data_IF_715993797864
#
_entry.id   IF_715993797864
#
_cell.length_a   1.000
_cell.length_b   1.000
_cell.length_c   1.000
_cell.angle_alpha   90.00
_cell.angle_beta   90.00
_cell.angle_gamma   90.00
#
_symmetry.space_group_name_H-M   'P 1'
#
loop_
_entity.id
_entity.type
_entity.pdbx_description
1 polymer ?
#
# COMPACT_ATOMS: atom_id res chain seq x y z
N UNK A 1 28.49 20.15 29.78
CA UNK A 1 27.30 18.98 30.43
C UNK A 1 26.08 19.62 29.94
N UNK A 2 25.15 21.01 30.29
CA UNK A 2 24.38 21.15 29.88
C UNK A 2 23.59 21.00 28.24
N UNK A 3 24.67 21.32 27.43
CA UNK A 3 24.31 21.29 25.76
C UNK A 3 24.42 19.59 25.28
N UNK A 4 24.60 18.88 26.15
CA UNK A 4 24.51 16.96 25.83
C UNK A 4 23.39 16.84 26.83
N UNK A 5 22.72 17.50 27.45
CA UNK A 5 21.73 17.11 27.77
C UNK A 5 20.51 17.65 27.25
N UNK A 6 20.68 18.59 26.58
CA UNK A 6 19.51 19.41 25.67
C UNK A 6 19.69 19.06 24.61
N UNK A 7 20.58 17.90 23.79
CA UNK A 7 20.35 17.44 22.53
C UNK A 7 20.40 16.15 22.93
N UNK A 8 20.06 15.38 24.31
CA UNK A 8 19.63 14.34 24.37
C UNK A 8 18.24 14.21 24.95
N UNK A 9 17.47 15.28 25.42
CA UNK A 9 16.15 15.76 25.51
C UNK A 9 15.61 16.00 24.31
N UNK A 10 15.93 16.06 23.34
CA UNK A 10 15.54 16.87 22.35
C UNK A 10 15.25 15.38 20.73
N UNK A 11 16.42 14.93 20.93
CA UNK A 11 16.39 13.30 19.95
C UNK A 11 15.69 12.55 21.03
N UNK A 12 15.31 12.46 22.35
CA UNK A 12 14.20 11.65 22.68
C UNK A 12 12.74 12.23 22.39
N UNK A 13 12.71 12.79 22.00
CA UNK A 13 11.15 13.41 21.95
C UNK A 13 10.53 12.77 20.44
N UNK A 14 11.38 12.86 19.45
CA UNK A 14 11.42 12.42 18.27
C UNK A 14 10.82 10.72 18.26
N UNK A 15 11.32 9.60 19.07
CA UNK A 15 11.37 8.48 19.55
C UNK A 15 9.99 8.09 19.46
N UNK A 16 9.09 7.70 19.05
CA UNK A 16 8.01 6.77 19.05
C UNK A 16 7.67 5.21 19.44
N UNK A 17 6.81 4.70 20.07
CA UNK A 17 6.85 3.46 20.13
C UNK A 17 5.76 3.10 20.08
N UNK A 18 5.39 1.89 19.79
CA UNK A 18 3.83 1.39 19.42
C UNK A 18 3.64 0.36 20.65
N UNK A 19 2.55 0.90 21.10
CA UNK A 19 1.65 0.31 22.36
C UNK A 19 0.54 -0.11 21.90
N UNK A 20 0.34 -1.47 22.30
CA UNK A 20 -1.29 -2.48 22.27
C UNK A 20 -1.36 -2.54 23.29
N UNK A 21 -3.07 -2.40 23.23
CA UNK A 21 -3.93 -2.39 24.68
C UNK A 21 -4.93 -3.70 24.06
N UNK A 22 -4.72 -4.94 25.08
CA UNK A 22 -5.93 -6.16 24.59
C UNK A 22 -7.07 -5.87 25.12
N UNK A 23 -7.97 -5.80 24.47
CA UNK A 23 -9.04 -5.03 25.10
C UNK A 23 -10.10 -6.53 25.70
N UNK A 24 -9.39 -7.67 25.75
CA UNK A 24 -10.28 -8.68 26.60
C UNK A 24 -9.55 -8.91 27.72
N UNK A 25 -8.21 -8.26 27.70
CA UNK A 25 -7.94 -8.68 28.63
C UNK A 25 -6.95 -7.21 29.89
N UNK A 26 -7.63 -6.12 28.87
CA UNK A 26 -7.53 -5.24 29.75
C UNK A 26 -5.25 -5.14 29.68
N UNK A 27 -4.82 -5.58 29.35
CA UNK A 27 -3.43 -5.41 29.30
C UNK A 27 -2.76 -4.49 28.09
N UNK A 28 -1.57 -4.18 28.28
CA UNK A 28 -1.23 -3.54 27.80
C UNK A 28 0.75 -3.75 27.52
N UNK A 29 1.02 -3.61 26.37
CA UNK A 29 2.32 -3.91 26.27
C UNK A 29 2.68 -3.40 24.87
N UNK A 30 4.43 -3.32 24.91
CA UNK A 30 5.08 -2.68 23.45
C UNK A 30 5.72 -3.61 22.63
N UNK A 31 5.45 -3.08 21.50
CA UNK A 31 5.98 -3.98 20.24
C UNK A 31 7.49 -4.03 20.88
N UNK A 32 8.04 -4.99 20.64
CA UNK A 32 9.99 -4.69 20.76
C UNK A 32 10.26 -5.20 19.80
N UNK A 33 9.79 -5.99 18.94
CA UNK A 33 10.61 -6.67 17.39
C UNK A 33 9.30 -6.68 16.55
N UNK A 34 9.62 -7.40 14.98
CA UNK A 34 8.80 -7.69 14.28
C UNK A 34 9.73 -7.89 13.56
N UNK A 35 9.26 -9.65 13.21
CA UNK A 35 10.06 -10.12 12.28
C UNK A 35 9.67 -9.79 10.56
N UNK A 36 10.18 -9.72 10.16
CA UNK A 36 10.38 -8.86 8.38
C UNK A 36 9.51 -10.09 7.97
N UNK A 37 10.04 -11.44 8.06
CA UNK A 37 9.75 -12.63 7.17
C UNK A 37 8.76 -13.02 7.55
N UNK A 38 7.99 -12.88 8.84
CA UNK A 38 6.68 -13.48 9.01
C UNK A 38 6.10 -12.69 9.65
N UNK A 39 6.14 -10.96 9.81
CA UNK A 39 5.23 -10.22 10.00
C UNK A 39 4.73 -9.98 11.39
N UNK A 40 5.46 -11.78 12.13
CA UNK A 40 5.25 -11.73 13.87
C UNK A 40 5.66 -10.76 14.66
N UNK A 41 5.28 -9.97 15.73
CA UNK A 41 5.17 -9.17 16.46
C UNK A 41 5.96 -10.07 18.18
N UNK A 42 6.96 -9.63 18.98
CA UNK A 42 7.46 -9.83 19.81
C UNK A 42 7.02 -8.56 20.72
N UNK A 43 6.10 -9.23 21.80
CA UNK A 43 5.58 -7.75 22.75
C UNK A 43 6.46 -8.06 24.18
N UNK A 44 6.57 -7.06 24.86
CA UNK A 44 6.98 -6.72 26.18
C UNK A 44 6.28 -6.00 27.11
N UNK A 45 6.36 -6.00 28.24
CA UNK A 45 5.27 -5.30 29.17
C UNK A 45 6.35 -3.54 29.21
N UNK A 46 4.95 -2.51 29.21
CA UNK A 46 5.44 -1.51 28.85
C UNK A 46 6.27 -0.43 30.14
N UNK A 47 7.00 -1.54 30.75
CA UNK A 47 8.01 -1.00 31.69
C UNK A 47 9.23 -0.44 31.15
N UNK A 48 9.40 0.60 31.93
CA UNK A 48 11.20 1.61 31.56
C UNK A 48 12.26 0.62 31.83
N UNK A 49 12.34 -0.32 32.51
CA UNK A 49 13.43 -1.77 32.18
C UNK A 49 13.66 -2.17 31.09
N UNK A 50 12.58 -1.87 30.48
CA UNK A 50 12.69 -2.76 29.01
C UNK A 50 12.50 -2.18 27.76
N UNK A 51 12.36 -0.66 28.00
CA UNK A 51 12.66 0.66 27.27
C UNK A 51 13.95 0.23 26.18
N UNK A 52 15.26 -0.41 25.98
CA UNK A 52 15.75 -0.50 25.63
C UNK A 52 15.75 -1.38 24.74
N UNK A 53 14.35 -2.60 24.76
CA UNK A 53 13.97 -3.30 24.14
C UNK A 53 12.68 -2.86 22.80
N UNK A 54 12.53 -1.77 23.41
CA UNK A 54 11.20 -1.25 22.37
C UNK A 54 11.50 -0.79 21.04
N UNK A 55 10.97 -0.82 20.10
CA UNK A 55 10.80 -1.20 18.69
C UNK A 55 10.55 0.38 18.37
N UNK A 56 11.06 1.28 18.09
CA UNK A 56 11.32 2.85 17.68
C UNK A 56 11.09 2.90 16.18
N UNK A 57 9.96 3.75 16.19
CA UNK A 57 9.70 4.09 15.05
C UNK A 57 9.54 5.49 14.92
N UNK A 58 9.91 6.27 13.88
CA UNK A 58 9.28 7.31 13.01
C UNK A 58 8.16 7.01 12.68
N UNK A 59 7.86 8.75 12.08
CA UNK A 59 6.68 8.66 11.74
C UNK A 59 6.32 8.35 10.14
N UNK A 60 7.39 8.14 9.83
CA UNK A 60 7.63 7.37 8.48
C UNK A 60 7.77 6.06 8.39
N UNK A 61 8.32 5.18 9.06
CA UNK A 61 8.23 4.00 9.52
C UNK A 61 6.77 3.20 8.58
N UNK A 62 6.82 2.03 7.63
CA UNK A 62 5.61 1.67 7.21
C UNK A 62 4.87 0.95 8.09
N UNK A 63 3.81 1.84 8.54
CA UNK A 63 2.64 1.19 9.53
C UNK A 63 1.35 0.09 9.03
N UNK A 64 1.47 0.64 7.52
CA UNK A 64 0.83 -0.03 7.08
C UNK A 64 1.03 -1.46 6.53
N UNK A 65 2.42 -1.54 6.41
CA UNK A 65 2.43 -3.34 6.52
C UNK A 65 2.39 -4.09 7.91
N UNK A 66 3.06 -3.45 8.79
CA UNK A 66 3.12 -3.55 10.62
C UNK A 66 1.55 -3.46 10.77
N UNK A 67 0.25 -3.23 9.97
CA UNK A 67 -1.18 -3.45 10.58
C UNK A 67 -1.47 -4.53 9.40
N UNK A 68 -1.12 -5.20 8.38
CA UNK A 68 -1.07 -6.32 7.79
C UNK A 68 -1.03 -7.36 7.98
N UNK A 69 0.13 -7.52 8.56
CA UNK A 69 1.03 -9.00 9.26
C UNK A 69 0.23 -9.01 10.71
N UNK A 70 0.27 -7.70 11.37
CA UNK A 70 -0.67 -7.74 12.27
C UNK A 70 -2.17 -8.63 12.75
N UNK A 71 -3.02 -8.04 11.93
CA UNK A 71 -3.98 -8.64 11.04
C UNK A 71 -4.30 -10.02 10.87
N UNK A 72 -3.41 -10.58 10.21
CA UNK A 72 -2.74 -11.73 9.62
C UNK A 72 -2.04 -13.05 11.23
N UNK A 73 -1.60 -12.33 12.07
CA UNK A 73 -1.25 -12.99 13.60
C UNK A 73 -2.71 -13.13 14.27
N UNK A 74 -3.73 -12.13 14.42
CA UNK A 74 -4.63 -12.46 15.43
C UNK A 74 -6.32 -12.54 14.61
N UNK A 75 -6.60 -14.10 15.18
CA UNK A 75 -7.85 -14.31 14.72
C UNK A 75 -9.20 -13.24 15.18
N UNK A 76 -8.50 -12.14 15.69
CA UNK A 76 -9.74 -11.08 16.14
C UNK A 76 -9.48 -9.42 16.15
N UNK A 77 -8.40 -8.96 15.05
CA UNK A 77 -7.92 -7.77 15.27
C UNK A 77 -8.56 -6.57 16.07
N UNK A 78 -10.36 -6.89 16.06
CA UNK A 78 -10.51 -5.99 16.76
C UNK A 78 -10.45 -5.66 18.44
N UNK A 79 -10.22 -7.07 19.07
CA UNK A 79 -9.94 -7.29 19.94
C UNK A 79 -8.57 -6.20 21.07
N UNK A 80 -8.35 -5.54 19.84
CA UNK A 80 -6.83 -4.63 19.87
C UNK A 80 -6.75 -3.09 19.66
N UNK A 81 -6.07 -2.72 20.32
CA UNK A 81 -6.03 -1.22 19.98
C UNK A 81 -4.60 -0.82 20.27
N UNK A 82 -4.19 -0.09 18.87
CA UNK A 82 -3.00 -0.01 19.05
C UNK A 82 -2.53 2.04 19.11
N UNK A 83 -1.57 2.42 19.74
CA UNK A 83 -1.05 3.73 19.98
C UNK A 83 0.09 3.62 19.66
N UNK A 84 0.55 4.54 18.44
CA UNK A 84 1.96 5.25 18.61
C UNK A 84 2.47 6.59 19.34
N UNK A 85 3.16 5.86 20.59
CA UNK A 85 3.20 7.03 21.70
C UNK A 85 4.65 7.27 21.13
N UNK A 86 5.10 8.70 22.03
CA UNK A 86 6.74 9.44 21.75
C UNK A 86 6.84 8.55 23.33
N UNK A 87 8.07 8.18 23.51
CA UNK A 87 8.69 7.20 24.52
C UNK A 87 8.67 8.02 25.61
N UNK A 88 8.83 9.47 25.88
CA UNK A 88 8.81 10.02 26.87
C UNK A 88 7.34 10.55 27.37
N UNK A 89 6.61 10.12 26.60
CA UNK A 89 5.05 10.28 27.11
C UNK A 89 4.50 8.49 27.39
N UNK A 90 5.01 7.47 27.00
CA UNK A 90 4.61 6.21 27.22
C UNK A 90 3.81 5.69 28.25
N UNK A 91 3.80 5.95 29.45
CA UNK A 91 3.65 5.73 30.62
C UNK A 91 2.66 6.64 30.85
N UNK A 92 2.38 7.95 30.49
CA UNK A 92 1.68 8.87 31.16
C UNK A 92 -0.01 8.24 29.96
N UNK A 93 0.43 8.23 29.02
CA UNK A 93 -0.29 7.59 27.97
C UNK A 93 -1.33 6.43 27.99
N UNK A 94 -0.39 5.45 28.67
CA UNK A 94 -1.05 4.02 28.67
C UNK A 94 -2.00 4.02 29.82
N UNK A 95 -1.13 4.59 31.16
CA UNK A 95 -2.52 5.25 32.42
C UNK A 95 -3.46 5.74 32.13
N UNK A 96 -3.35 6.54 31.06
CA UNK A 96 -5.14 7.32 30.56
C UNK A 96 -5.67 6.33 29.92
N UNK A 97 -5.01 5.48 29.08
CA UNK A 97 -5.49 4.64 28.14
C UNK A 97 -6.33 3.38 28.92
N UNK A 98 -5.90 3.14 30.46
CA UNK A 98 -6.23 1.78 30.98
C UNK A 98 -7.46 2.53 31.85
N UNK A 99 -7.36 4.04 32.46
CA UNK A 99 -8.23 4.60 33.24
C UNK A 99 -9.54 4.75 32.51
N UNK A 100 -9.31 4.88 31.32
CA UNK A 100 -10.34 5.21 30.02
C UNK A 100 -11.30 3.63 30.21
N UNK A 101 -10.71 3.06 29.94
CA UNK A 101 -10.99 1.47 29.88
C UNK A 101 -12.25 0.90 30.83
N UNK A 102 -11.60 1.52 32.18
CA UNK A 102 -11.88 0.97 33.40
C UNK A 102 -13.60 2.27 34.13
N UNK A 103 -13.30 2.97 32.75
CA UNK A 103 -14.45 4.25 33.34
C UNK A 103 -14.59 5.21 33.99
N UNK A 104 -13.04 5.60 34.70
CA UNK A 104 -12.56 6.39 35.06
C UNK A 104 -11.73 7.82 34.49
N UNK A 105 -11.70 9.00 34.27
CA UNK A 105 -11.79 10.10 34.08
C UNK A 105 -9.88 10.55 34.08
N UNK A 106 -9.31 10.12 32.83
CA UNK A 106 -7.69 10.20 32.90
C UNK A 106 -8.13 11.70 32.99
N UNK A 107 -8.87 12.99 32.84
CA UNK A 107 -8.64 14.25 32.80
C UNK A 107 -8.01 14.64 31.28
N UNK A 108 -8.60 16.02 31.40
CA UNK A 108 -8.34 16.49 30.07
C UNK A 108 -7.20 16.45 29.16
N UNK A 109 -5.89 16.41 30.11
CA UNK A 109 -4.24 15.96 29.73
C UNK A 109 -4.47 14.51 29.12
N UNK A 110 -4.67 13.50 29.80
CA UNK A 110 -5.07 12.16 29.20
C UNK A 110 -5.84 12.10 28.77
N UNK A 111 -6.78 12.35 28.19
CA UNK A 111 -7.97 12.31 27.15
C UNK A 111 -7.17 12.82 25.50
N UNK A 112 -6.69 13.82 25.89
CA UNK A 112 -5.62 14.30 24.48
C UNK A 112 -4.19 13.22 24.13
N UNK A 113 -3.67 13.00 25.35
CA UNK A 113 -2.65 11.97 24.81
C UNK A 113 -3.01 11.17 24.44
N UNK A 114 -4.33 10.57 24.54
CA UNK A 114 -5.26 8.85 24.12
C UNK A 114 -5.43 9.22 22.78
N UNK A 115 -6.44 10.27 21.97
CA UNK A 115 -6.72 10.80 20.93
C UNK A 115 -5.45 11.10 20.22
N UNK A 116 -4.49 11.98 20.49
CA UNK A 116 -3.32 12.14 19.88
C UNK A 116 -2.46 10.85 19.23
N UNK A 117 -2.38 9.79 20.14
CA UNK A 117 -1.73 8.11 20.05
C UNK A 117 -2.70 7.04 19.39
N UNK A 118 -3.84 7.14 19.47
CA UNK A 118 -4.95 5.98 19.09
C UNK A 118 -4.66 5.81 17.86
N UNK A 119 -3.78 4.69 17.56
CA UNK A 119 -4.20 4.75 15.61
C UNK A 119 -5.75 4.11 15.30
N UNK A 120 -6.41 3.39 16.30
CA UNK A 120 -7.69 3.26 16.16
C UNK A 120 -8.86 4.08 16.20
N UNK A 121 -8.49 4.71 14.94
CA UNK A 121 -9.54 5.49 14.31
C UNK A 121 -9.93 4.14 13.61
N UNK A 122 -11.29 3.13 14.12
CA UNK A 122 -11.94 2.21 13.32
C UNK A 122 -12.07 2.72 12.32
N UNK A 123 -12.16 3.76 11.66
CA UNK A 123 -11.92 4.45 10.22
C UNK A 123 -10.56 4.23 9.80
N UNK A 124 -9.44 4.50 10.51
CA UNK A 124 -8.52 4.08 9.77
C UNK A 124 -7.85 3.19 9.95
N UNK A 125 -7.82 1.55 10.03
CA UNK A 125 -7.76 0.93 10.37
C UNK A 125 -8.37 0.03 9.55
N UNK A 126 -9.91 0.55 9.52
CA UNK A 126 -11.07 0.13 8.49
C UNK A 126 -10.77 0.49 7.44
N UNK A 127 -10.25 1.84 6.92
CA UNK A 127 -9.49 2.51 5.80
C UNK A 127 -8.12 1.56 5.66
N UNK A 128 -7.40 1.03 6.14
CA UNK A 128 -6.59 0.47 5.78
C UNK A 128 -6.57 -1.12 5.84
N UNK A 129 -7.82 -1.86 6.03
CA UNK A 129 -8.19 -2.84 5.65
C UNK A 129 -8.96 -3.26 4.93
N UNK A 130 -9.64 -2.01 4.23
CA UNK A 130 -10.47 -1.57 3.27
C UNK A 130 -9.50 -1.34 1.98
N UNK A 131 -8.39 -0.77 2.03
CA UNK A 131 -7.02 -1.08 1.16
C UNK A 131 -6.79 -2.22 0.21
N UNK A 132 -7.10 -3.39 1.44
CA UNK A 132 -6.68 -4.71 0.88
C UNK A 132 -8.07 -5.03 0.84
N UNK A 133 -7.60 -6.18 -0.89
CA UNK A 133 -8.85 -6.80 -0.95
C UNK A 133 -9.16 -8.44 -0.48
N UNK A 134 -7.87 -9.00 -0.37
CA UNK A 134 -7.61 -10.18 -0.17
C UNK A 134 -6.93 -10.22 1.21
N UNK A 135 -6.72 -11.00 1.96
CA UNK A 135 -5.86 -11.33 3.48
C UNK A 135 -5.09 -12.19 2.75
N UNK A 136 -3.59 -12.28 3.14
CA UNK A 136 -2.37 -13.11 2.71
C UNK A 136 -2.66 -14.50 3.09
N UNK A 137 -3.46 -15.48 3.88
CA UNK A 137 -3.55 -16.29 3.71
C UNK A 137 -4.58 -17.07 2.32
N UNK A 138 -4.81 -16.25 2.05
CA UNK A 138 -5.76 -16.45 0.69
C UNK A 138 -5.08 -16.18 -0.60
N UNK A 139 -3.67 -15.82 -0.75
CA UNK A 139 -2.80 -15.71 -1.72
C UNK A 139 -2.68 -17.64 -2.13
N UNK A 140 -2.51 -17.57 -3.53
CA UNK A 140 -2.51 -18.67 -4.26
C UNK A 140 -1.25 -19.40 -3.86
N UNK A 141 -0.38 -19.28 -2.73
CA UNK A 141 0.98 -19.49 -2.19
C UNK A 141 1.34 -20.59 -3.19
N UNK A 142 0.51 -21.64 -3.35
CA UNK A 142 1.27 -22.74 -3.91
C UNK A 142 1.28 -22.90 -5.67
N UNK A 143 0.29 -21.98 -5.95
CA UNK A 143 0.96 -21.51 -7.69
C UNK A 143 2.10 -21.11 -7.62
N UNK A 144 2.20 -19.49 -6.69
CA UNK A 144 3.34 -18.52 -6.80
C UNK A 144 4.73 -19.42 -6.72
N UNK A 145 4.66 -20.50 -5.52
CA UNK A 145 6.02 -21.62 -5.19
C UNK A 145 6.17 -22.76 -6.76
N UNK A 146 5.29 -23.00 -7.07
CA UNK A 146 5.53 -23.93 -8.33
C UNK A 146 5.73 -23.05 -9.49
N UNK A 147 6.01 -21.83 -9.41
CA UNK A 147 6.63 -20.67 -10.65
C UNK A 147 7.93 -20.34 -10.06
N UNK A 148 8.34 -20.74 -8.72
CA UNK A 148 9.95 -20.10 -7.97
C UNK A 148 9.75 -18.95 -8.04
N UNK A 149 8.39 -18.41 -7.37
CA UNK A 149 8.33 -17.06 -6.51
C UNK A 149 7.56 -17.55 -4.73
N UNK A 150 8.26 -17.41 -4.39
CA UNK A 150 7.92 -17.17 -2.63
C UNK A 150 7.39 -16.25 -1.70
N UNK A 151 7.27 -15.83 -0.72
CA UNK A 151 6.70 -14.70 -0.10
C UNK A 151 7.77 -13.35 0.38
N UNK A 152 8.98 -14.27 0.41
CA UNK A 152 10.07 -13.23 0.73
C UNK A 152 10.26 -12.82 -0.91
N UNK A 153 10.51 -13.03 -1.87
CA UNK A 153 11.13 -12.40 -3.05
C UNK A 153 9.96 -11.01 -3.35
N UNK A 154 8.20 -11.62 -3.11
CA UNK A 154 7.35 -10.55 -3.52
C UNK A 154 7.50 -9.80 -1.76
N UNK A 155 7.76 -9.79 -0.71
CA UNK A 155 8.17 -8.66 0.42
C UNK A 155 9.11 -7.93 -0.12
N UNK A 156 10.30 -8.68 -0.08
CA UNK A 156 11.40 -7.75 -0.58
C UNK A 156 11.46 -6.37 -1.92
N UNK A 157 10.71 -6.88 -2.68
CA UNK A 157 10.44 -6.42 -4.17
C UNK A 157 8.95 -5.65 -3.69
N UNK A 158 8.93 -4.98 -3.01
CA UNK A 158 7.45 -4.68 -2.40
C UNK A 158 6.03 -4.86 -3.23
N UNK A 159 6.01 -5.96 -3.90
CA UNK A 159 4.91 -6.51 -4.63
C UNK A 159 3.82 -7.14 -3.60
N UNK A 160 4.16 -7.40 -2.27
CA UNK A 160 3.28 -8.24 -1.66
C UNK A 160 1.68 -7.52 -1.51
N UNK A 161 2.08 -6.18 -0.74
CA UNK A 161 0.80 -4.98 -0.73
C UNK A 161 0.07 -4.98 -2.09
N UNK A 162 0.65 -5.02 -3.22
CA UNK A 162 -0.15 -4.52 -4.50
C UNK A 162 -1.32 -5.91 -4.66
N UNK A 163 -0.61 -7.14 -4.38
CA UNK A 163 -1.03 -8.35 -4.86
C UNK A 163 -2.24 -8.62 -3.58
N UNK A 164 -1.98 -8.01 -2.74
CA UNK A 164 -3.36 -8.38 -1.35
C UNK A 164 -4.28 -7.00 -1.81
N UNK A 165 -3.97 -5.78 -2.68
CA UNK A 165 -5.07 -4.89 -3.00
C UNK A 165 -5.69 -5.36 -4.16
N UNK A 166 -5.42 -6.53 -4.62
CA UNK A 166 -5.27 -6.57 -6.54
C UNK A 166 -5.07 -6.17 -7.36
N UNK A 167 -3.89 -5.74 -7.08
CA UNK A 167 -3.77 -4.94 -8.51
C UNK A 167 -2.37 -5.79 -8.75
N UNK A 168 -2.00 -5.25 -10.47
CA UNK A 168 -0.56 -6.65 -10.69
C UNK A 168 0.61 -5.75 -10.00
N UNK A 169 1.50 -6.75 -10.02
CA UNK A 169 3.07 -6.23 -9.25
C UNK A 169 3.48 -5.50 -10.41
N UNK A 170 4.33 -4.16 -9.82
CA UNK A 170 4.74 -3.39 -10.26
C UNK A 170 6.21 -3.50 -11.18
N UNK A 171 6.64 -4.70 -10.79
CA UNK A 171 7.62 -5.31 -11.84
C UNK A 171 7.39 -7.24 -12.39
N UNK A 172 8.41 -7.61 -13.19
CA UNK A 172 8.55 -8.40 -13.56
C UNK A 172 9.21 -9.73 -12.76
N UNK A 173 8.61 -10.92 -12.34
CA UNK A 173 9.47 -11.57 -11.90
C UNK A 173 10.16 -13.14 -12.81
N UNK A 174 11.24 -13.23 -12.22
CA UNK A 174 11.82 -14.62 -13.52
C UNK A 174 11.23 -16.08 -12.61
N UNK A 175 10.05 -16.52 -13.66
CA UNK A 175 9.27 -17.49 -13.52
C UNK A 175 10.18 -18.98 -14.25
N UNK A 176 10.22 -20.12 -12.96
CA UNK A 176 10.49 -21.29 -13.86
C UNK A 176 9.74 -22.44 -13.30
N UNK A 177 9.14 -23.53 -14.61
CA UNK A 177 8.28 -24.62 -14.10
C UNK A 177 9.09 -26.02 -13.81
N UNK A 178 8.97 -26.99 -12.77
CA UNK A 178 9.77 -28.51 -12.92
C UNK A 178 8.83 -29.23 -14.17
N UNK A 179 9.60 -29.40 -15.27
CA UNK A 179 9.15 -30.48 -15.92
C UNK A 179 10.17 -31.49 -15.85
N UNK A 180 9.70 -32.91 -15.81
CA UNK A 180 10.22 -34.28 -15.44
C UNK A 180 11.57 -34.08 -14.38
N UNK A 181 11.21 -33.41 -13.23
CA UNK A 181 12.53 -33.19 -12.89
C UNK A 181 13.39 -31.94 -12.81
N UNK A 182 12.93 -31.34 -13.95
CA UNK A 182 14.17 -30.34 -14.45
C UNK A 182 13.37 -29.24 -14.02
N UNK A 183 14.25 -28.31 -13.65
CA UNK A 183 13.89 -26.94 -13.30
C UNK A 183 13.54 -25.77 -14.71
N UNK A 184 12.77 -25.90 -15.69
CA UNK A 184 12.46 -25.13 -16.76
C UNK A 184 11.97 -23.76 -16.79
N UNK A 185 13.22 -22.78 -17.32
CA UNK A 185 13.07 -21.39 -17.19
C UNK A 185 11.79 -20.87 -18.66
N UNK A 186 10.77 -20.25 -17.63
CA UNK A 186 9.70 -20.26 -18.65
C UNK A 186 9.98 -18.10 -18.60
N UNK A 187 10.28 -17.50 -19.10
CA UNK A 187 10.69 -16.30 -18.88
C UNK A 187 10.19 -15.50 -18.05
N UNK A 188 9.81 -14.50 -17.25
CA UNK A 188 9.38 -13.08 -16.51
C UNK A 188 8.02 -13.03 -16.88
N UNK A 189 7.69 -12.61 -15.94
CA UNK A 189 5.32 -12.33 -15.05
C UNK A 189 5.59 -11.52 -14.32
N UNK A 190 4.26 -11.15 -14.84
CA UNK A 190 3.73 -10.24 -13.24
C UNK A 190 2.39 -10.63 -12.90
N UNK A 191 2.13 -10.77 -11.37
CA UNK A 191 1.05 -11.28 -11.04
C UNK A 191 -0.11 -10.68 -10.27
N UNK A 192 -1.14 -11.35 -10.36
CA UNK A 192 -2.43 -10.32 -10.14
C UNK A 192 -3.58 -11.25 -10.08
N UNK A 193 -3.48 -10.81 -8.67
CA UNK A 193 -4.82 -11.43 -7.36
C UNK A 193 -6.30 -11.21 -7.98
N UNK A 194 -6.92 -12.09 -8.38
CA UNK A 194 -8.75 -12.13 -8.37
C UNK A 194 -9.44 -12.88 -8.07
N UNK A 195 -10.80 -12.29 -7.49
CA UNK A 195 -11.35 -13.33 -7.29
C UNK A 195 -12.58 -14.37 -8.17
N UNK A 196 -12.36 -15.43 -8.15
CA UNK A 196 -12.91 -16.30 -8.91
C UNK A 196 -14.39 -16.25 -8.92
N UNK A 197 -15.29 -16.71 -9.61
CA UNK A 197 -16.54 -17.51 -9.58
C UNK A 197 -17.24 -18.36 -8.01
N UNK A 198 -15.92 -18.78 -7.71
CA UNK A 198 -16.37 -19.91 -6.66
C UNK A 198 -16.01 -18.87 -5.16
N UNK A 199 -15.75 -17.47 -5.19
CA UNK A 199 -15.29 -16.46 -4.25
C UNK A 199 -13.79 -16.62 -3.35
N UNK A 200 -13.21 -17.99 -4.19
CA UNK A 200 -11.85 -17.98 -3.82
C UNK A 200 -10.68 -16.97 -4.79
N UNK A 201 -10.00 -16.78 -3.97
CA UNK A 201 -8.70 -15.98 -4.96
C UNK A 201 -7.70 -16.69 -5.71
N UNK A 202 -7.82 -16.83 -6.80
CA UNK A 202 -7.06 -17.15 -8.41
C UNK A 202 -5.99 -15.98 -8.45
N UNK A 203 -4.74 -17.02 -9.40
CA UNK A 203 -3.75 -16.26 -9.56
C UNK A 203 -3.56 -15.81 -10.94
N UNK A 204 -3.64 -14.76 -11.68
CA UNK A 204 -2.85 -14.49 -12.85
C UNK A 204 -1.94 -14.50 -13.41
N UNK A 205 -1.68 -15.07 -14.01
CA UNK A 205 0.01 -15.01 -14.67
C UNK A 205 -0.01 -13.93 -15.87
N UNK A 206 0.88 -12.81 -15.86
CA UNK A 206 0.95 -12.45 -16.93
C UNK A 206 2.45 -11.91 -17.49
N UNK A 207 2.57 -12.97 -18.25
CA UNK A 207 3.74 -13.65 -18.96
C UNK A 207 4.07 -12.15 -19.73
N UNK A 208 5.30 -11.77 -19.26
CA UNK A 208 6.04 -10.80 -20.37
C UNK A 208 5.66 -11.07 -21.43
N UNK A 209 5.65 -9.55 -22.77
CA UNK A 209 5.43 -9.77 -24.08
C UNK A 209 6.43 -9.26 -24.59
N UNK A 210 7.29 -10.07 -25.46
CA UNK A 210 8.31 -9.40 -26.24
C UNK A 210 8.13 -7.90 -26.73
N UNK A 211 7.17 -7.31 -27.00
CA UNK A 211 6.55 -6.40 -27.78
C UNK A 211 5.13 -5.99 -27.14
N UNK A 212 5.14 -4.50 -26.91
CA UNK A 212 4.10 -3.76 -26.63
C UNK A 212 2.88 -4.51 -27.13
N UNK A 213 1.65 -4.55 -26.08
CA UNK A 213 0.57 -5.45 -26.68
C UNK A 213 -0.56 -5.19 -27.71
N UNK A 214 -0.23 -3.40 -27.66
CA UNK A 214 -1.05 -3.15 -28.70
C UNK A 214 -0.25 -2.92 -30.00
N UNK A 215 0.97 -3.50 -30.16
CA UNK A 215 1.55 -3.78 -31.51
C UNK A 215 1.59 -5.34 -31.83
N UNK A 216 1.01 -5.83 -31.28
CA UNK A 216 0.44 -7.08 -31.62
C UNK A 216 -0.85 -7.39 -32.30
N UNK A 217 -0.56 -8.55 -33.61
CA UNK A 217 -1.42 -8.18 -34.31
C UNK A 217 -3.23 -8.74 -34.50
N UNK A 218 -2.91 -9.02 -33.15
CA UNK A 218 -4.32 -9.60 -32.20
C UNK A 218 -4.74 -7.85 -31.78
N UNK A 219 -4.53 -6.76 -31.97
CA UNK A 219 -4.61 -5.54 -31.51
C UNK A 219 -4.55 -4.35 -32.64
N UNK A 220 -4.53 -4.59 -33.53
CA UNK A 220 -4.87 -4.20 -35.12
C UNK A 220 -5.64 -3.19 -34.81
N UNK A 221 -5.63 -2.06 -35.28
CA UNK A 221 -6.87 -1.24 -35.51
C UNK A 221 -7.68 -1.08 -33.75
N UNK A 222 -7.73 -1.46 -32.98
CA UNK A 222 -7.71 -0.97 -31.98
C UNK A 222 -6.93 -0.35 -30.89
N UNK A 223 -6.39 0.56 -31.42
CA UNK A 223 -5.62 1.34 -30.70
C UNK A 223 -5.05 3.00 -32.19
N UNK A 224 -5.62 3.91 -32.05
CA UNK A 224 -4.77 4.89 -33.03
C UNK A 224 -3.47 5.03 -33.03
N UNK A 225 -2.77 5.64 -33.19
CA UNK A 225 -1.80 6.06 -33.50
C UNK A 225 -1.23 7.22 -32.57
N UNK A 226 -2.12 7.92 -31.71
CA UNK A 226 -2.25 9.40 -31.30
C UNK A 226 -2.45 7.88 -29.75
N UNK A 227 -3.23 7.06 -29.56
CA UNK A 227 -3.94 6.52 -28.57
C UNK A 227 -2.45 5.45 -27.93
N UNK A 228 -1.65 5.26 -29.30
CA UNK A 228 0.04 4.48 -29.03
C UNK A 228 0.63 5.24 -28.13
N UNK A 229 0.63 6.67 -28.87
CA UNK A 229 1.71 7.45 -28.39
C UNK A 229 1.75 8.04 -26.43
N UNK A 230 -0.09 8.02 -26.21
CA UNK A 230 -0.36 8.51 -25.07
C UNK A 230 -0.03 7.19 -23.69
N UNK A 231 -0.25 6.32 -24.06
CA UNK A 231 -0.07 4.91 -23.48
C UNK A 231 1.22 5.00 -23.28
N UNK A 232 2.33 5.36 -24.15
CA UNK A 232 3.67 5.08 -24.33
C UNK A 232 4.42 6.07 -23.29
N UNK A 233 3.47 7.79 -23.54
CA UNK A 233 4.72 8.60 -22.54
C UNK A 233 3.84 8.80 -21.68
N UNK A 234 2.08 8.17 -21.29
CA UNK A 234 2.24 9.06 -20.10
C UNK A 234 1.12 7.51 -19.37
N UNK A 235 1.79 6.14 -19.88
CA UNK A 235 1.26 4.96 -19.67
C UNK A 235 -0.31 4.84 -19.28
N UNK A 236 -0.84 5.88 -19.86
CA UNK A 236 -2.71 5.61 -19.68
C UNK A 236 -3.49 6.36 -21.21
N UNK A 237 -4.16 5.88 -21.10
CA UNK A 237 -4.80 6.17 -22.76
C UNK A 237 -5.09 7.50 -22.95
N UNK A 238 -5.94 8.24 -21.57
CA UNK A 238 -6.37 9.33 -21.58
C UNK A 238 -8.04 9.81 -21.47
N UNK A 239 -8.57 8.59 -21.93
CA UNK A 239 -9.63 7.86 -22.52
C UNK A 239 -10.35 6.90 -21.73
N UNK A 240 -11.82 6.81 -21.94
CA UNK A 240 -12.31 5.65 -21.86
C UNK A 240 -12.58 5.00 -22.98
N UNK A 241 -12.47 3.78 -23.03
CA UNK A 241 -12.60 2.92 -24.15
C UNK A 241 -12.84 1.22 -24.30
N UNK A 242 -13.84 1.07 -24.88
CA UNK A 242 -14.58 -0.32 -25.03
C UNK A 242 -14.16 -1.66 -25.39
N UNK A 243 -13.40 -2.12 -24.06
CA UNK A 243 -12.21 -2.98 -23.70
C UNK A 243 -12.75 -4.52 -22.98
N UNK A 244 -11.70 -5.37 -22.96
CA UNK A 244 -11.87 -6.90 -22.05
C UNK A 244 -11.71 -6.47 -20.67
N UNK A 245 -12.26 -6.35 -19.79
CA UNK A 245 -11.51 -5.88 -18.55
C UNK A 245 -10.30 -7.06 -18.06
N UNK A 246 -9.16 -6.58 -17.68
CA UNK A 246 -8.01 -7.88 -17.28
C UNK A 246 -8.28 -8.67 -16.31
N UNK A 247 -9.55 -8.33 -15.41
CA UNK A 247 -9.88 -9.24 -14.18
C UNK A 247 -10.49 -9.84 -14.33
N UNK A 248 -12.21 -9.70 -14.80
CA UNK A 248 -12.94 -10.61 -14.84
C UNK A 248 -13.29 -11.32 -16.59
N UNK A 249 -12.60 -10.43 -17.38
CA UNK A 249 -12.08 -10.76 -19.09
C UNK A 249 -13.60 -10.60 -19.46
N UNK A 250 -14.56 -9.33 -19.02
CA UNK A 250 -16.22 -8.93 -19.27
C UNK A 250 -15.59 -7.82 -20.32
N UNK A 251 -16.58 -7.54 -21.68
CA UNK A 251 -15.96 -6.74 -22.47
C UNK A 251 -17.19 -5.55 -22.02
N UNK A 252 -16.45 -4.30 -21.78
CA UNK A 252 -17.43 -3.08 -21.23
C UNK A 252 -16.38 -1.84 -21.56
N UNK A 253 -17.13 -0.92 -21.15
CA UNK A 253 -16.01 0.85 -20.81
C UNK A 253 -15.39 0.67 -19.81
N UNK A 254 -13.80 0.97 -20.04
CA UNK A 254 -12.74 0.58 -19.58
C UNK A 254 -11.88 1.72 -19.76
N UNK A 255 -11.31 2.15 -18.29
CA UNK A 255 -9.69 3.27 -18.43
C UNK A 255 -9.30 2.06 -18.75
N UNK A 256 -8.09 2.60 -19.54
CA UNK A 256 -6.36 1.97 -20.21
C UNK A 256 -5.50 2.15 -20.17
N UNK A 257 -4.48 0.79 -19.22
CA UNK A 257 -3.22 1.67 -18.87
C UNK A 257 -2.58 0.68 -19.90
N UNK A 258 -0.98 1.55 -20.23
CA UNK A 258 -0.12 0.29 -20.58
C UNK A 258 0.77 0.08 -19.15
N UNK A 259 1.18 -1.31 -19.12
CA UNK A 259 1.75 -1.73 -17.80
C UNK A 259 3.01 -2.23 -18.56
N UNK A 260 4.51 -1.49 -18.48
CA UNK A 260 5.99 -1.64 -19.02
C UNK A 260 6.40 -3.36 -18.42
N UNK A 261 6.22 -3.52 -16.96
CA UNK A 261 7.06 -4.24 -16.73
C UNK A 261 6.53 -5.87 -17.42
N UNK A 262 5.23 -5.58 -17.79
CA UNK A 262 4.74 -6.88 -18.93
C UNK A 262 4.73 -6.79 -20.36
N UNK A 263 4.67 -5.73 -20.60
CA UNK A 263 4.35 -5.01 -21.87
C UNK A 263 3.22 -5.23 -22.35
N UNK A 264 1.73 -5.57 -21.33
CA UNK A 264 0.34 -5.71 -21.26
C UNK A 264 -0.44 -4.19 -20.84
N UNK A 265 -1.48 -4.13 -21.50
CA UNK A 265 -2.55 -3.42 -21.64
C UNK A 265 -3.09 -3.79 -20.51
N UNK A 266 -3.47 -2.85 -19.56
CA UNK A 266 -4.02 -3.36 -18.52
C UNK A 266 -5.34 -2.17 -17.87
N UNK A 267 -6.54 -3.05 -18.61
CA UNK A 267 -7.75 -2.30 -18.09
C UNK A 267 -8.64 -2.58 -17.02
N UNK A 268 -9.57 -1.66 -16.52
CA UNK A 268 -10.37 -1.67 -15.66
C UNK A 268 -12.30 -1.41 -15.85
N UNK A 269 -12.69 -1.59 -15.02
CA UNK A 269 -14.45 -0.60 -15.57
C UNK A 269 -14.62 0.57 -15.06
N UNK A 270 -15.47 0.95 -15.54
CA UNK A 270 -15.20 2.73 -15.49
C UNK A 270 -16.33 2.76 -14.16
N UNK A 271 -16.76 1.94 -13.41
CA UNK A 271 -17.87 1.68 -12.64
C UNK A 271 -16.75 1.10 -11.23
N UNK A 272 -15.60 -0.05 -11.59
CA UNK A 272 -14.77 -0.11 -10.86
C UNK A 272 -14.52 1.19 -9.50
N UNK A 273 -14.25 2.23 -10.68
CA UNK A 273 -13.73 3.50 -9.70
C UNK A 273 -14.31 4.27 -8.85
N UNK A 274 -14.78 4.89 -8.16
CA UNK A 274 -15.20 5.99 -8.27
C UNK A 274 -14.47 7.12 -7.98
N UNK A 275 -14.73 8.17 -8.24
CA UNK A 275 -13.81 9.27 -8.70
C UNK A 275 -14.02 10.11 -6.93
N UNK A 276 -13.40 10.23 -6.15
CA UNK A 276 -13.40 11.10 -5.21
C UNK A 276 -13.79 12.86 -5.26
N UNK A 277 -14.21 12.98 -3.81
CA UNK A 277 -14.33 14.77 -3.92
C UNK A 277 -13.38 15.40 -3.52
N UNK A 278 -12.47 15.15 -3.08
CA UNK A 278 -11.02 15.87 -2.59
C UNK A 278 -10.19 14.93 -3.10
N UNK A 279 -9.12 15.31 -3.65
CA UNK A 279 -7.60 14.57 -3.48
C UNK A 279 -6.75 15.29 -2.97
N UNK A 280 -5.95 15.11 -2.22
CA UNK A 280 -4.58 15.99 -1.23
C UNK A 280 -5.73 17.23 -0.53
N UNK A 281 -6.99 17.24 0.03
CA UNK A 281 -7.74 18.31 0.69
C UNK A 281 -8.24 19.11 -0.27
N UNK A 282 -7.92 19.28 -1.47
CA UNK A 282 -8.35 20.15 -2.42
C UNK A 282 -10.08 19.34 -2.87
N UNK A 283 -11.30 20.42 -2.97
CA UNK A 283 -12.68 19.60 -3.10
C UNK A 283 -12.39 19.67 -4.94
N UNK A 284 -12.97 18.69 -5.63
CA UNK A 284 -12.92 18.77 -6.76
C UNK A 284 -14.68 19.37 -7.13
N UNK A 285 -14.67 20.24 -8.34
CA UNK A 285 -15.92 20.44 -8.75
C UNK A 285 -16.58 19.58 -10.17
N UNK A 286 -17.31 19.74 -10.43
CA UNK A 286 -18.16 19.02 -11.03
C UNK A 286 -17.46 18.32 -12.02
N UNK A 287 -17.17 19.54 -13.25
CA UNK A 287 -15.75 19.32 -14.16
C UNK A 287 -15.02 19.02 -13.93
N UNK A 288 -14.48 18.73 -13.26
CA UNK A 288 -12.85 18.07 -12.52
C UNK A 288 -13.42 16.75 -12.39
N UNK A 289 -14.19 16.23 -11.68
CA UNK A 289 -14.58 15.32 -11.68
C UNK A 289 -15.04 14.34 -12.82
N UNK A 290 -15.67 15.38 -13.88
CA UNK A 290 -15.89 14.93 -15.21
C UNK A 290 -15.09 14.62 -16.17
N UNK A 291 -13.88 15.35 -15.95
CA UNK A 291 -12.69 15.02 -16.47
C UNK A 291 -12.14 13.81 -16.40
N UNK A 292 -12.07 13.30 -14.77
CA UNK A 292 -11.08 11.82 -14.36
C UNK A 292 -12.61 11.19 -14.54
N UNK A 293 -13.40 11.28 -14.68
CA UNK A 293 -14.44 10.26 -14.99
C UNK A 293 -14.46 9.82 -16.41
N UNK A 294 -13.87 10.70 -17.29
CA UNK A 294 -13.90 10.42 -18.79
C UNK A 294 -12.79 10.08 -19.13
N UNK A 295 -11.87 9.65 -17.99
CA UNK A 295 -10.31 9.21 -18.37
C UNK A 295 -9.53 10.10 -18.26
N UNK A 296 -10.03 11.22 -18.21
CA UNK A 296 -9.02 12.59 -18.79
C UNK A 296 -7.38 12.71 -17.22
N UNK A 297 -7.26 13.34 -17.98
CA UNK A 297 -5.75 14.31 -16.78
C UNK A 297 -5.91 15.68 -16.13
N UNK A 298 -6.45 15.69 -15.35
CA UNK A 298 -6.82 17.23 -14.43
C UNK A 298 -5.64 17.25 -13.62
N UNK A 299 -5.21 18.52 -14.24
CA UNK A 299 -4.29 19.86 -13.63
C UNK A 299 -4.46 20.06 -12.13
N UNK A 300 -4.02 19.77 -11.13
CA UNK A 300 -3.91 20.37 -9.82
C UNK A 300 -3.27 21.10 -9.52
N UNK A 301 -3.54 22.42 -9.25
CA UNK A 301 -1.92 23.25 -8.44
C UNK A 301 -2.46 23.63 -7.35
N UNK A 302 -1.39 24.17 -6.33
CA UNK A 302 -1.62 24.48 -5.23
C UNK A 302 -1.94 24.01 -3.94
N UNK A 303 -1.69 23.03 -4.55
CA UNK A 303 -1.58 21.57 -3.17
C UNK A 303 -1.11 22.32 -1.82
N UNK A 304 -1.82 22.74 -0.42
CA UNK A 304 -0.69 23.42 0.46
C UNK A 304 -0.19 21.36 1.22
N UNK A 305 0.96 21.39 1.48
CA UNK A 305 1.81 20.43 1.84
C UNK A 305 1.52 21.20 3.56
N UNK A 306 2.04 20.26 4.80
CA UNK A 306 2.11 20.25 6.20
C UNK A 306 3.05 21.28 6.47
N UNK A 307 4.11 21.42 5.43
CA UNK A 307 5.62 21.88 5.63
C UNK A 307 5.44 23.17 4.80
N UNK A 308 4.02 23.74 4.87
CA UNK A 308 4.26 25.25 4.09
C UNK A 308 4.25 25.04 2.18
N UNK A 309 4.89 24.10 1.67
CA UNK A 309 5.11 23.80 0.32
C UNK A 309 3.84 23.77 -0.51
N UNK A 310 3.82 24.30 -1.92
CA UNK A 310 3.18 24.17 -2.96
C UNK A 310 3.76 22.86 -3.74
N UNK A 311 2.20 22.02 -3.92
CA UNK A 311 2.56 20.87 -4.71
C UNK A 311 1.46 21.04 -6.19
N UNK A 312 1.88 21.08 -6.90
CA UNK A 312 1.39 20.68 -8.00
C UNK A 312 1.65 19.63 -9.58
N UNK A 313 0.56 19.01 -9.96
CA UNK A 313 0.98 18.12 -10.99
C UNK A 313 -0.28 17.71 -11.01
N UNK A 314 -0.66 16.81 -12.49
CA UNK A 314 -1.71 15.94 -12.70
C UNK A 314 -2.37 14.99 -11.99
N UNK A 315 -3.37 14.61 -11.93
CA UNK A 315 -4.25 13.33 -11.35
C UNK A 315 -5.07 12.78 -12.83
N UNK A 316 -4.89 11.45 -12.60
CA UNK A 316 -5.90 11.10 -13.21
C UNK A 316 -6.18 9.44 -13.14
N UNK A 317 -7.14 8.31 -13.79
CA UNK A 317 -7.46 7.59 -12.80
C UNK A 317 -6.12 6.00 -13.92
N UNK A 318 -5.71 5.67 -13.11
CA UNK A 318 -4.30 4.44 -13.08
C UNK A 318 -4.85 3.40 -13.08
N UNK A 319 -5.49 2.52 -13.84
CA UNK A 319 -6.13 0.74 -14.00
C UNK A 319 -5.18 -0.04 -13.20
N UNK A 320 -3.85 0.34 -13.30
CA UNK A 320 -2.16 -0.41 -12.50
C UNK A 320 -2.88 -0.79 -11.24
N UNK A 321 -3.07 0.58 -10.54
CA UNK A 321 -3.09 0.81 -8.87
C UNK A 321 -4.89 0.56 -8.91
N UNK A 322 -5.67 0.73 -9.81
CA UNK A 322 -7.01 0.88 -9.36
C UNK A 322 -7.28 1.64 -8.31
N UNK A 323 -6.86 2.94 -8.72
CA UNK A 323 -7.20 4.25 -7.78
C UNK A 323 -7.10 5.30 -9.04
N UNK A 324 -7.40 6.70 -8.39
CA UNK A 324 -6.32 7.90 -8.51
C UNK A 324 -5.15 8.13 -8.26
N UNK A 325 -4.49 8.37 -9.41
CA UNK A 325 -2.57 8.67 -9.63
C UNK A 325 -2.75 9.96 -9.54
N UNK A 326 -2.05 10.35 -9.00
CA UNK A 326 -1.64 11.72 -9.00
C UNK A 326 0.28 11.83 -9.00
N UNK A 327 0.52 12.67 -10.43
CA UNK A 327 2.01 12.81 -10.81
C UNK A 327 2.17 14.10 -10.51
N UNK A 328 3.45 14.76 -9.93
CA UNK A 328 3.88 16.29 -9.42
C UNK A 328 4.13 16.80 -10.85
N UNK A 329 4.68 17.79 -10.85
CA UNK A 329 4.75 18.91 -12.11
C UNK A 329 6.60 18.47 -11.38
N UNK A 330 7.58 18.41 -12.66
CA UNK A 330 8.88 18.33 -12.62
C UNK A 330 9.44 16.89 -12.21
N UNK A 331 8.40 16.13 -12.24
CA UNK A 331 8.98 14.19 -12.27
C UNK A 331 9.10 14.33 -13.59
N UNK A 332 9.75 13.33 -14.26
CA UNK A 332 9.79 12.93 -15.51
C UNK A 332 8.98 11.76 -15.85
N UNK A 333 8.14 11.51 -16.72
CA UNK A 333 7.40 9.78 -16.80
C UNK A 333 9.01 8.95 -17.25
N UNK A 334 9.74 8.90 -16.20
CA UNK A 334 10.46 7.57 -15.87
C UNK A 334 9.93 6.48 -15.80
N UNK A 335 9.52 5.65 -16.71
CA UNK A 335 9.72 4.56 -16.77
C UNK A 335 10.23 3.67 -15.88
N UNK A 336 10.41 4.00 -14.77
CA UNK A 336 11.55 3.04 -14.17
C UNK A 336 11.76 3.67 -12.80
N UNK A 337 10.93 3.62 -11.55
CA UNK A 337 11.39 3.30 -10.57
C UNK A 337 12.09 2.17 -10.16
N UNK A 338 13.34 2.47 -10.49
CA UNK A 338 14.68 1.64 -9.59
C UNK A 338 14.77 2.43 -8.61
N UNK A 339 13.88 2.09 -7.22
CA UNK A 339 14.08 1.73 -6.01
C UNK A 339 16.20 1.57 -5.91
N UNK A 340 16.76 2.96 -5.81
CA UNK A 340 18.14 2.18 -5.44
C UNK A 340 18.38 1.45 -4.10
N UNK A 341 18.73 0.39 -4.08
CA UNK A 341 19.08 -0.48 -2.45
C UNK A 341 20.00 0.80 -1.89
N UNK A 342 19.62 0.88 -0.73
CA UNK A 342 21.02 1.01 0.04
C UNK A 342 21.68 0.34 -0.52
N UNK A 343 22.89 1.09 -1.00
CA UNK A 343 24.70 0.04 -0.99
C UNK A 343 25.21 0.37 0.33
N UNK A 344 25.13 0.01 1.30
CA UNK A 344 25.80 -0.38 2.13
C UNK A 344 27.40 -0.41 1.80
N UNK A 345 28.19 0.83 2.15
CA UNK A 345 29.45 1.14 2.28
C UNK A 345 29.92 0.81 3.44
N UNK A 346 30.82 0.16 3.37
CA UNK A 346 31.75 -0.63 4.39
C UNK A 346 32.24 0.49 5.17
#
# INVERSE_FOLDING_TARGET
>A
MAKKKQEQQEQSQDEHVMAILDKRTNKTAVVSKMNEQDGSLEIVPPDKKNSSSFLKLDRTSPLELFFTNFKNQYENPTSFSFFLVPLVLLEKTLNAVVQIRKGEDPGVEGKKLVENSELNDEGRIAKLARRYKFDEHQLPWKELAALGVDKQLLFDNHCMGEMLKGRITSMAFPISKEVNGEKKDMGEACFLCVKGEDGKVQLKTLSRLDKPQYDLPAYKGVFTDEEKQSLKDTGTLGAIKEMKDTHTGTVCNCYVSFHEPSNRIITIPVDAIKIPDYIYGKRLDDKQKQILASGGRLPINDIQRKNDTLLSGVAFVDPRIMDIAFKQSGEQLEGQRHYHGCQNHA
#
